data_IF_866063905098
#
_entry.id   IF_866063905098
#
_cell.length_a   1.000
_cell.length_b   1.000
_cell.length_c   1.000
_cell.angle_alpha   90.00
_cell.angle_beta   90.00
_cell.angle_gamma   90.00
#
_symmetry.space_group_name_H-M   'P 1'
#
loop_
_entity.id
_entity.type
_entity.pdbx_description
1 polymer ?
#
# COMPACT_ATOMS: atom_id res chain seq x y z
N UNK A 1 46.77 19.64 -12.46
CA UNK A 1 45.81 19.49 -14.33
C UNK A 1 44.67 18.68 -13.44
N UNK A 2 43.57 19.70 -12.82
CA UNK A 2 42.41 18.27 -11.94
C UNK A 2 41.43 19.05 -13.09
N UNK A 3 40.97 18.62 -13.90
CA UNK A 3 39.41 19.48 -15.01
C UNK A 3 38.39 19.73 -14.09
N UNK A 4 38.21 20.21 -13.79
CA UNK A 4 36.74 21.35 -13.67
C UNK A 4 35.88 20.57 -14.72
N UNK A 5 34.71 19.58 -14.40
CA UNK A 5 33.47 19.24 -15.59
C UNK A 5 32.21 18.95 -13.99
N UNK A 6 31.54 20.15 -14.08
CA UNK A 6 31.32 21.06 -14.73
C UNK A 6 29.89 20.47 -15.38
N UNK A 7 29.19 19.57 -15.24
CA UNK A 7 27.74 18.98 -15.15
C UNK A 7 26.55 19.47 -13.66
N UNK A 8 26.17 20.19 -12.69
CA UNK A 8 25.58 20.48 -12.10
C UNK A 8 24.15 21.07 -12.40
N UNK A 9 23.73 19.67 -13.61
CA UNK A 9 22.28 19.67 -14.45
C UNK A 9 21.71 19.84 -13.02
N UNK A 10 20.68 20.12 -12.91
CA UNK A 10 19.45 19.54 -11.26
C UNK A 10 19.65 17.88 -11.46
N UNK A 11 20.22 17.53 -10.46
CA UNK A 11 19.97 15.74 -10.18
C UNK A 11 18.40 15.56 -9.97
N UNK A 12 17.61 15.95 -10.78
CA UNK A 12 16.10 15.78 -10.88
C UNK A 12 15.71 14.43 -10.68
N UNK A 13 15.07 14.54 -9.20
CA UNK A 13 15.25 13.52 -7.82
C UNK A 13 14.36 12.63 -8.19
N UNK A 14 14.20 11.88 -9.05
CA UNK A 14 13.65 11.18 -9.49
C UNK A 14 13.72 9.66 -8.50
N UNK A 15 15.16 9.33 -8.42
CA UNK A 15 15.36 8.14 -7.44
C UNK A 15 15.20 8.41 -5.87
N UNK A 16 15.28 9.86 -5.20
CA UNK A 16 14.27 9.97 -3.84
C UNK A 16 13.23 10.06 -3.87
N UNK A 17 12.04 10.09 -5.20
CA UNK A 17 10.98 10.07 -4.85
C UNK A 17 10.25 8.91 -4.93
N UNK A 18 10.84 7.47 -6.20
CA UNK A 18 10.21 6.15 -5.56
C UNK A 18 10.90 5.82 -4.41
N UNK A 19 12.11 5.71 -3.69
CA UNK A 19 12.38 4.96 -2.69
C UNK A 19 11.28 5.96 -1.59
N UNK A 20 11.00 7.15 -1.67
CA UNK A 20 10.14 7.61 -0.63
C UNK A 20 8.87 7.05 -0.41
N UNK A 21 8.32 6.55 -1.96
CA UNK A 21 7.07 5.53 -1.72
C UNK A 21 7.37 4.52 -1.50
N UNK A 22 8.13 3.91 -1.89
CA UNK A 22 8.78 2.69 -1.46
C UNK A 22 8.87 2.38 0.61
N UNK A 23 9.60 3.38 0.82
CA UNK A 23 9.18 3.70 2.20
C UNK A 23 7.80 4.11 2.85
N UNK A 24 7.18 4.84 2.13
CA UNK A 24 5.52 5.05 2.79
C UNK A 24 4.91 3.89 2.36
N UNK A 25 4.98 3.38 1.54
CA UNK A 25 4.10 2.00 1.32
C UNK A 25 4.36 0.49 2.45
N UNK A 26 6.38 0.47 2.58
CA UNK A 26 6.18 -0.50 3.44
C UNK A 26 5.61 0.04 4.89
N UNK A 27 6.00 1.43 5.56
CA UNK A 27 5.75 1.92 6.82
C UNK A 27 3.54 1.39 7.04
N UNK A 28 3.09 1.47 5.87
CA UNK A 28 1.45 1.50 5.96
C UNK A 28 1.04 0.01 5.65
N UNK A 29 1.97 -0.90 5.04
CA UNK A 29 1.99 -2.24 5.69
C UNK A 29 2.29 -2.70 7.02
N UNK A 30 3.51 -2.01 7.21
CA UNK A 30 4.15 -2.62 8.74
C UNK A 30 3.55 -1.85 9.87
N UNK A 31 2.86 -0.56 9.42
CA UNK A 31 1.60 -0.08 11.01
C UNK A 31 0.11 -1.04 10.49
N UNK A 32 -0.06 -1.29 9.72
CA UNK A 32 -1.38 -2.54 9.67
C UNK A 32 -0.77 -3.40 10.13
N UNK A 33 -0.08 -3.86 10.13
CA UNK A 33 0.12 -5.38 10.32
C UNK A 33 1.14 -5.32 12.08
N UNK A 34 1.80 -4.73 12.77
CA UNK A 34 1.92 -3.93 14.09
C UNK A 34 0.34 -3.27 14.55
N UNK A 35 -0.51 -2.86 14.30
CA UNK A 35 -1.85 -2.48 14.95
C UNK A 35 -2.45 -3.98 14.97
N UNK A 36 -2.50 -4.83 13.99
CA UNK A 36 -3.51 -5.77 14.15
C UNK A 36 -2.43 -6.91 15.13
N UNK A 37 -1.38 -7.06 15.33
CA UNK A 37 -1.02 -7.61 16.56
C UNK A 37 -1.12 -7.43 17.66
N UNK A 38 -0.90 -6.18 17.53
CA UNK A 38 -1.19 -5.30 19.14
C UNK A 38 -3.16 -5.24 19.27
N UNK A 39 -3.50 -5.97 18.26
CA UNK A 39 -4.98 -6.21 18.38
C UNK A 39 -5.64 -4.62 18.88
N UNK A 40 -5.10 -3.46 17.95
CA UNK A 40 -6.05 -2.91 17.76
C UNK A 40 -7.03 -2.67 16.48
N UNK A 41 -6.52 -3.17 15.46
CA UNK A 41 -7.20 -3.26 14.36
C UNK A 41 -7.22 -4.96 14.26
N UNK A 42 -8.43 -5.22 13.40
CA UNK A 42 -8.61 -6.75 13.12
C UNK A 42 -8.52 -7.13 11.80
N UNK A 43 -8.66 -8.26 11.23
CA UNK A 43 -7.85 -8.97 9.60
C UNK A 43 -9.35 -8.30 8.84
N UNK A 44 -11.00 -8.24 9.67
CA UNK A 44 -11.96 -7.98 9.43
C UNK A 44 -11.89 -6.68 9.72
N UNK A 45 -11.54 -6.05 9.40
CA UNK A 45 -11.78 -4.18 9.43
C UNK A 45 -11.65 -4.08 8.76
N UNK A 46 -12.18 -2.37 8.00
CA UNK A 46 -12.44 -1.87 6.98
C UNK A 46 -11.09 -1.10 7.23
N UNK A 47 -10.55 -0.52 8.16
CA UNK A 47 -9.49 0.37 8.34
C UNK A 47 -8.01 -0.63 7.59
N UNK A 48 -7.69 -2.21 8.05
CA UNK A 48 -7.01 -2.86 7.88
C UNK A 48 -6.97 -3.12 6.28
N UNK A 49 -7.94 -3.65 6.10
CA UNK A 49 -7.93 -3.95 4.47
C UNK A 49 -7.76 -2.54 3.57
N UNK A 50 -8.01 -1.50 4.10
CA UNK A 50 -7.46 -0.68 3.12
C UNK A 50 -6.29 -0.31 3.25
N UNK A 51 -5.58 0.30 4.82
CA UNK A 51 -4.01 0.58 4.74
C UNK A 51 -3.46 -0.49 4.17
N UNK A 52 -3.81 -1.78 4.21
CA UNK A 52 -2.75 -2.78 2.98
C UNK A 52 -2.85 -2.88 1.72
N UNK A 53 -4.23 -2.74 1.37
CA UNK A 53 -4.95 -2.41 -0.24
C UNK A 53 -3.76 -1.03 -0.62
N UNK A 54 -3.88 -0.23 0.26
CA UNK A 54 -2.92 1.34 -0.52
C UNK A 54 -1.51 1.22 -0.40
N UNK A 55 -0.69 0.40 0.75
CA UNK A 55 0.61 -0.05 0.85
C UNK A 55 1.05 -0.91 0.29
N UNK A 56 0.10 -2.08 -0.20
CA UNK A 56 0.15 -2.77 -1.37
C UNK A 56 0.40 -2.46 -2.55
N UNK A 57 -0.40 -1.36 -2.76
CA UNK A 57 -0.80 -0.96 -4.02
C UNK A 57 0.54 0.22 -4.48
N UNK A 58 0.71 1.01 -3.67
CA UNK A 58 1.65 1.78 -3.97
C UNK A 58 3.05 0.75 -3.96
N UNK A 59 3.59 -0.07 -3.27
CA UNK A 59 4.63 -0.55 -3.77
C UNK A 59 4.86 -1.82 -4.66
N UNK A 60 3.89 -2.29 -5.48
CA UNK A 60 3.27 -3.10 -6.31
C UNK A 60 3.72 -1.43 -7.61
N UNK A 61 2.85 -0.44 -7.45
CA UNK A 61 3.97 0.47 -8.74
C UNK A 61 5.38 0.80 -8.70
N UNK A 62 5.58 1.49 -7.32
CA UNK A 62 7.20 0.59 -7.20
C UNK A 62 7.52 -0.39 -8.35
N UNK A 63 7.74 -1.21 -7.72
CA UNK A 63 7.75 -2.47 -8.46
C UNK A 63 7.60 -2.56 -10.26
N UNK A 64 6.75 -2.33 -10.78
CA UNK A 64 6.57 -2.26 -11.89
C UNK A 64 7.77 -0.70 -12.84
N UNK A 65 7.75 0.24 -11.60
CA UNK A 65 8.66 1.25 -12.32
C UNK A 65 9.94 0.62 -12.15
N UNK A 66 10.30 -0.21 -11.47
CA UNK A 66 12.04 -0.61 -10.91
C UNK A 66 11.92 -1.81 -11.55
N UNK A 67 10.69 -2.91 -12.12
CA UNK A 67 11.21 -3.92 -12.69
C UNK A 67 11.84 -4.54 -12.35
N UNK A 68 10.93 -5.00 -10.72
CA UNK A 68 11.06 -6.26 -9.97
C UNK A 68 10.43 -6.81 -10.01
N UNK A 69 9.97 -8.25 -11.01
CA UNK A 69 9.41 -8.70 -11.08
C UNK A 69 8.91 -10.04 -9.77
N UNK A 70 10.11 -10.58 -9.32
CA UNK A 70 9.29 -11.17 -7.72
C UNK A 70 8.66 -9.93 -6.82
N UNK A 71 9.11 -9.07 -6.72
CA UNK A 71 7.97 -8.36 -5.77
C UNK A 71 7.01 -7.73 -6.16
N UNK A 72 6.63 -7.20 -7.49
CA UNK A 72 5.80 -7.06 -8.28
C UNK A 72 4.59 -8.22 -8.08
N UNK A 73 5.14 -9.30 -8.12
CA UNK A 73 3.87 -10.68 -7.51
C UNK A 73 3.24 -10.80 -6.22
N UNK A 74 4.59 -10.53 -5.73
CA UNK A 74 4.33 -10.11 -3.82
C UNK A 74 3.46 -9.37 -3.24
N UNK A 75 3.67 -8.18 -3.69
CA UNK A 75 2.86 -7.36 -3.37
C UNK A 75 1.21 -6.37 -4.47
N UNK A 76 1.37 -7.38 -5.59
CA UNK A 76 0.38 -7.57 -6.36
C UNK A 76 -0.44 -8.86 -5.59
N UNK A 77 -0.41 -9.67 -5.34
CA UNK A 77 -0.83 -10.78 -4.71
C UNK A 77 -1.44 -10.12 -3.36
N UNK A 78 -0.91 -9.47 -2.62
CA UNK A 78 -0.94 -8.78 -1.48
C UNK A 78 -2.78 -7.70 -2.17
N UNK A 79 -2.01 -7.01 -3.01
CA UNK A 79 -2.64 -5.29 -3.06
C UNK A 79 -4.12 -6.16 -3.47
N UNK A 80 -4.55 -7.70 -4.76
CA UNK A 80 -5.46 -7.81 -4.55
C UNK A 80 -6.17 -8.62 -3.67
N UNK A 81 -5.21 -9.78 -2.79
CA UNK A 81 -6.01 -10.21 -1.91
C UNK A 81 -6.80 -9.01 -0.92
N UNK A 82 -6.14 -8.15 -0.56
CA UNK A 82 -6.61 -6.62 0.58
C UNK A 82 -7.57 -5.78 0.05
N UNK A 83 -8.03 -6.23 -1.48
CA UNK A 83 -8.99 -5.15 -2.34
C UNK A 83 -9.77 -6.03 -2.20
N UNK A 84 -9.74 -7.58 -2.08
CA UNK A 84 -11.18 -8.08 -2.57
C UNK A 84 -11.64 -8.53 -1.16
N UNK A 85 -10.76 -8.42 0.09
CA UNK A 85 -11.15 -7.97 1.91
C UNK A 85 -11.87 -6.78 1.97
N UNK A 86 -11.69 -5.91 1.41
CA UNK A 86 -12.51 -4.52 1.53
C UNK A 86 -13.26 -4.25 1.25
N UNK A 87 -13.63 -4.96 -0.32
CA UNK A 87 -14.89 -5.09 -0.70
C UNK A 87 -15.66 -6.12 -0.03
N UNK A 88 -15.42 -7.07 0.15
CA UNK A 88 -16.63 -8.00 0.91
C UNK A 88 -16.97 -7.09 2.42
N UNK A 89 -15.86 -6.39 2.86
CA UNK A 89 -16.10 -6.11 4.06
C UNK A 89 -17.44 -4.32 4.14
N UNK A 90 -17.08 -3.40 2.86
CA UNK A 90 -17.85 -2.56 2.56
C UNK A 90 -19.26 -2.96 1.94
N UNK A 91 -19.19 -4.33 1.54
CA UNK A 91 -20.51 -5.01 0.88
C UNK A 91 -21.71 -5.70 2.40
N UNK A 92 -20.67 -5.90 3.01
CA UNK A 92 -21.35 -6.25 3.99
C UNK A 92 -22.06 -5.50 5.41
N UNK A 93 -21.25 -4.25 5.71
CA UNK A 93 -21.84 -3.15 5.76
C UNK A 93 -22.90 -2.42 5.15
N UNK A 94 -22.95 -2.63 3.85
CA UNK A 94 -24.29 -1.88 3.38
C UNK A 94 -25.70 -3.09 3.50
N UNK A 95 -25.40 -4.02 3.95
CA UNK A 95 -26.33 -5.15 3.57
C UNK A 95 -27.13 -4.41 5.20
N UNK A 96 -26.07 -4.56 6.32
CA UNK A 96 -26.75 -4.30 7.72
C UNK A 96 -27.69 -3.03 7.83
N UNK A 97 -27.45 -2.05 7.00
CA UNK A 97 -28.19 -0.88 7.37
C UNK A 97 -29.65 -0.96 6.46
N UNK A 98 -29.86 -2.15 5.64
CA UNK A 98 -30.73 -2.65 5.05
C UNK A 98 -31.99 -3.41 5.56
N UNK A 99 -31.49 -3.59 6.88
CA UNK A 99 -32.62 -4.27 8.05
C UNK A 99 -33.64 -2.87 8.24
N UNK A 100 -34.87 -3.64 8.00
CA UNK A 100 -36.10 -2.50 8.96
C UNK A 100 -36.32 -2.60 9.68
N UNK A 101 -36.12 -1.58 10.74
CA UNK A 101 -36.95 -1.62 11.89
C UNK A 101 -38.46 -1.84 11.62
N UNK A 102 -38.70 -3.02 12.54
CA UNK A 102 -40.32 -3.53 12.10
C UNK A 102 -40.50 -4.90 12.93
N UNK A 103 -40.83 -5.20 13.79
CA UNK A 103 -41.54 -6.25 14.54
C UNK A 103 -42.05 -5.92 15.84
#
# INVERSE_FOLDING_TARGET
MHRADGGGGPDLPVLPVIQALSVLGALMILGAYAANQLRWIGPQDVSYALINTLGAGLLSFVAVVERQWGFLLLEGVWTLVSLLALLRLLADRKGEGRTPAGG
#
